data_IF_511876959133
#
_entry.id   IF_511876959133
#
_cell.length_a   1.000
_cell.length_b   1.000
_cell.length_c   1.000
_cell.angle_alpha   90.00
_cell.angle_beta   90.00
_cell.angle_gamma   90.00
#
_symmetry.space_group_name_H-M   'P 1'
#
loop_
_entity.id
_entity.type
_entity.pdbx_description
1 polymer ?
#
# COMPACT_ATOMS: atom_id res chain seq x y z
N UNK A 1 -17.30 -2.22 7.47
CA UNK A 1 -16.09 -1.65 6.96
C UNK A 1 -14.55 -1.91 6.73
N UNK A 2 -13.67 -2.36 5.72
CA UNK A 2 -12.70 -3.03 5.71
C UNK A 2 -11.74 -1.52 4.90
N UNK A 3 -11.11 -0.75 5.32
CA UNK A 3 -9.92 0.20 4.64
C UNK A 3 -9.27 -0.57 4.20
N UNK A 4 -9.33 -0.65 2.95
CA UNK A 4 -7.98 -1.16 1.63
C UNK A 4 -6.81 0.27 1.32
N UNK A 5 -5.85 0.31 1.28
CA UNK A 5 -4.60 1.36 0.35
C UNK A 5 -5.00 0.58 -0.49
N UNK A 6 -4.35 1.06 -1.82
CA UNK A 6 -3.63 0.90 -3.03
C UNK A 6 -2.37 1.52 -2.98
N UNK A 7 -1.38 0.92 -3.15
CA UNK A 7 -0.22 1.37 -3.01
C UNK A 7 0.90 0.68 -4.39
N UNK A 8 1.24 1.74 -4.86
CA UNK A 8 2.12 1.60 -6.10
C UNK A 8 3.36 1.61 -5.78
N UNK A 9 4.08 0.63 -5.74
CA UNK A 9 5.94 0.75 -5.60
C UNK A 9 6.74 0.35 -6.62
N UNK A 10 7.83 1.20 -6.88
CA UNK A 10 8.37 0.81 -8.55
C UNK A 10 10.10 0.91 -7.69
N UNK A 11 10.41 -0.61 -8.15
CA UNK A 11 11.56 -1.52 -7.15
C UNK A 11 12.38 -2.07 -8.24
N UNK A 12 13.42 -2.06 -8.73
CA UNK A 12 14.33 -2.79 -9.83
C UNK A 12 13.87 -2.30 -11.25
N UNK A 13 13.42 -1.52 -11.45
CA UNK A 13 12.86 -0.97 -13.00
C UNK A 13 11.43 -1.36 -13.05
N UNK A 14 10.51 -1.95 -11.74
CA UNK A 14 9.03 -2.77 -12.19
C UNK A 14 8.16 -1.80 -11.72
N UNK A 15 7.51 -2.00 -12.02
CA UNK A 15 6.19 -1.18 -11.18
C UNK A 15 5.33 -2.12 -10.78
N UNK A 16 5.20 -2.17 -9.33
CA UNK A 16 4.18 -3.49 -8.81
C UNK A 16 3.48 -2.18 -7.81
N UNK A 17 1.70 -2.84 -8.10
CA UNK A 17 0.36 -2.25 -7.42
C UNK A 17 -0.19 -3.28 -6.12
N UNK A 18 -0.39 -2.66 -5.43
CA UNK A 18 -0.47 -3.98 -3.88
C UNK A 18 -1.85 -3.12 -3.72
N UNK A 19 -2.79 -4.14 -3.09
CA UNK A 19 -4.23 -4.05 -2.63
C UNK A 19 -3.74 -4.29 -0.57
N UNK A 20 -3.77 -3.50 0.20
CA UNK A 20 -3.06 -3.24 1.07
C UNK A 20 -4.21 -3.36 2.13
N UNK A 21 -4.90 -4.10 3.20
CA UNK A 21 -5.17 -3.76 4.76
C UNK A 21 -4.35 -2.58 5.72
N UNK A 22 -3.14 -2.72 5.63
CA UNK A 22 -2.49 -1.77 6.30
C UNK A 22 -0.97 -1.20 5.99
N UNK A 23 -0.89 -0.25 5.38
CA UNK A 23 0.37 0.87 5.46
C UNK A 23 1.07 1.60 5.92
N UNK A 24 1.96 1.84 6.30
CA UNK A 24 2.83 2.50 7.30
C UNK A 24 3.93 3.21 6.48
N UNK A 25 4.19 4.78 6.38
CA UNK A 25 5.69 4.83 6.01
C UNK A 25 6.45 5.25 7.16
N UNK A 26 7.33 5.68 7.10
CA UNK A 26 8.62 5.44 8.39
C UNK A 26 10.19 6.31 7.57
N UNK A 27 10.85 7.13 8.12
CA UNK A 27 11.87 7.36 7.23
C UNK A 27 12.71 5.81 7.10
N UNK A 28 12.52 4.69 7.06
CA UNK A 28 13.40 3.94 6.78
C UNK A 28 12.87 2.62 5.47
N UNK A 29 11.45 4.04 5.31
CA UNK A 29 10.42 3.25 3.51
C UNK A 29 9.06 3.15 4.03
N UNK A 30 8.67 1.97 3.95
CA UNK A 30 7.44 1.35 4.14
C UNK A 30 7.08 0.16 3.89
N UNK A 31 6.22 -0.45 5.23
CA UNK A 31 5.79 -1.45 5.92
C UNK A 31 4.51 -1.75 5.11
N UNK A 32 3.93 -2.63 4.62
CA UNK A 32 2.13 -3.14 4.29
C UNK A 32 2.01 -4.33 4.43
N UNK A 33 0.65 -4.42 4.72
CA UNK A 33 0.26 -6.03 4.75
C UNK A 33 -0.93 -5.77 3.94
N UNK A 34 -0.46 -7.10 2.85
CA UNK A 34 -1.81 -7.41 2.08
C UNK A 34 -1.86 -8.43 1.46
N UNK A 35 -3.31 -8.88 1.37
CA UNK A 35 -3.59 -10.57 1.27
C UNK A 35 -3.15 -10.92 2.27
N UNK A 36 -2.78 -10.18 4.38
CA UNK A 36 -2.04 -11.09 4.97
C UNK A 36 -0.52 -11.10 4.67
N UNK A 37 0.14 -11.16 3.90
CA UNK A 37 1.28 -11.04 3.45
C UNK A 37 2.28 -9.91 3.85
N UNK A 38 3.45 -9.61 4.63
CA UNK A 38 3.79 -8.37 4.97
C UNK A 38 4.67 -8.27 3.67
N UNK A 39 5.00 -6.79 3.47
CA UNK A 39 5.68 -6.01 2.49
C UNK A 39 6.38 -5.46 2.99
N UNK A 40 7.94 -4.98 2.64
CA UNK A 40 8.71 -3.86 3.51
C UNK A 40 9.89 -3.71 2.18
N UNK A 41 9.69 -1.95 1.93
CA UNK A 41 10.78 -1.64 1.05
C UNK A 41 11.52 -0.64 2.11
N UNK A 42 12.71 -0.26 1.39
CA UNK A 42 13.71 0.33 1.99
C UNK A 42 13.48 1.71 1.59
N UNK A 43 13.80 2.53 1.59
CA UNK A 43 13.62 3.99 1.42
C UNK A 43 14.90 4.16 0.11
N UNK A 44 15.89 3.48 0.22
CA UNK A 44 16.64 3.47 -1.04
C UNK A 44 16.38 2.38 -1.97
N UNK A 45 15.29 1.50 -1.95
CA UNK A 45 14.48 0.89 -3.01
C UNK A 45 13.11 1.60 -3.87
N UNK A 46 12.73 2.32 -2.80
CA UNK A 46 11.44 3.18 -2.80
C UNK A 46 11.38 4.18 -3.75
N UNK A 47 10.85 3.90 -4.88
CA UNK A 47 11.10 5.02 -5.87
C UNK A 47 10.31 6.02 -5.63
N UNK A 48 8.40 5.56 -5.60
CA UNK A 48 7.51 6.85 -5.46
C UNK A 48 6.10 5.67 -4.74
N UNK A 49 5.60 6.28 -3.85
CA UNK A 49 4.10 6.13 -3.77
C UNK A 49 2.71 6.79 -4.19
N UNK A 50 2.11 6.58 -5.24
CA UNK A 50 1.17 6.75 -6.13
C UNK A 50 0.10 7.48 -5.07
N UNK A 51 -0.81 6.68 -4.55
CA UNK A 51 -1.47 6.74 -4.09
C UNK A 51 -2.13 6.27 -2.21
N UNK A 52 -2.99 6.26 -1.75
CA UNK A 52 -3.43 5.32 -0.52
C UNK A 52 -4.73 6.01 -0.50
N UNK A 53 -5.42 4.97 -1.15
CA UNK A 53 -7.53 5.22 -1.02
C UNK A 53 -7.81 4.67 0.13
N UNK A 54 -8.19 4.73 0.97
CA UNK A 54 -9.44 4.31 1.74
C UNK A 54 -10.74 3.83 1.59
N UNK A 55 -10.84 2.66 0.79
CA UNK A 55 -11.90 2.16 0.43
C UNK A 55 -13.17 1.88 1.22
N UNK A 56 -13.86 2.82 1.42
CA UNK A 56 -15.11 1.88 1.87
C UNK A 56 -16.27 1.58 1.14
N UNK A 57 -16.67 0.73 1.69
CA UNK A 57 -17.21 -0.30 1.09
C UNK A 57 -19.05 0.25 0.76
N UNK A 58 -19.14 1.14 -0.14
CA UNK A 58 -20.44 1.34 0.04
C UNK A 58 -21.63 0.86 -0.31
N UNK A 59 -21.85 -0.44 -0.24
CA UNK A 59 -22.84 -1.52 -0.30
C UNK A 59 -24.23 -1.07 1.18
N UNK A 60 -23.87 0.11 2.07
CA UNK A 60 -24.85 0.22 3.02
C UNK A 60 -25.28 1.48 2.86
N UNK A 61 -25.35 2.38 1.78
CA UNK A 61 -26.12 3.56 1.36
C UNK A 61 -27.74 2.74 1.06
N UNK A 62 -28.28 2.60 2.30
CA UNK A 62 -29.81 2.31 2.27
C UNK A 62 -30.69 3.38 2.40
#
# INVERSE_FOLDING_TARGET
>A
MQNAYVVSVFDGGLERNFICSFAMLSADGIFMVCEGIEHRYSTSDLISIESVKHVIDEHNLV
#
